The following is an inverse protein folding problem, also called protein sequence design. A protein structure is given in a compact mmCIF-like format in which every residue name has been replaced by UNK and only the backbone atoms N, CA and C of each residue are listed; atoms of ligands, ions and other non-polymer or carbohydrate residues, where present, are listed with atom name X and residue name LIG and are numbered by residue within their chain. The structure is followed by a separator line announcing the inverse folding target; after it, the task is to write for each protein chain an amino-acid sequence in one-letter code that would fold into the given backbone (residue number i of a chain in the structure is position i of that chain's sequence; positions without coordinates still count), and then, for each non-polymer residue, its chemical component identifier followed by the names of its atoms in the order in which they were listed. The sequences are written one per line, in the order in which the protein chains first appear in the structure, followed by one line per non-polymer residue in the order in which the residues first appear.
data_IF_763586990122
#
_entry.id   IF_763586990122
#
_cell.length_a   1.000
_cell.length_b   1.000
_cell.length_c   1.000
_cell.angle_alpha   90.00
_cell.angle_beta   90.00
_cell.angle_gamma   90.00
#
_symmetry.space_group_name_H-M   'P 1'
#
loop_
_entity.id
_entity.type
_entity.pdbx_description
1 polymer ?
#
# COMPACT_ATOMS: atom_id res chain seq x y z
N UNK A 1 -5.69 -0.84 -2.68
CA UNK A 1 -5.09 -0.80 -1.51
C UNK A 1 -4.48 -3.08 -1.21
N UNK A 2 -3.50 -3.46 -0.10
CA UNK A 2 -3.03 -4.25 -0.35
C UNK A 2 -3.78 -5.04 1.16
N UNK A 3 -4.25 -5.35 1.43
CA UNK A 3 -5.14 -6.09 2.90
C UNK A 3 -4.06 -7.14 3.05
N UNK A 4 -3.77 -6.78 4.93
CA UNK A 4 -2.69 -7.62 5.61
C UNK A 4 -1.19 -7.19 5.25
N UNK A 5 -1.15 -5.99 4.77
CA UNK A 5 0.03 -5.25 4.81
C UNK A 5 -0.08 -3.23 5.35
N UNK A 6 1.31 -2.94 5.92
CA UNK A 6 1.26 -2.11 6.31
C UNK A 6 1.95 -0.77 5.22
N UNK A 7 1.13 0.02 5.00
CA UNK A 7 1.52 0.89 3.55
C UNK A 7 2.59 1.67 4.00
N UNK A 8 3.51 1.73 5.39
CA UNK A 8 4.72 2.41 5.77
C UNK A 8 5.61 1.52 5.41
N UNK A 9 5.56 0.51 5.49
CA UNK A 9 6.59 -0.50 5.72
C UNK A 9 6.58 -0.94 4.22
N UNK A 10 5.94 -1.05 3.62
CA UNK A 10 5.60 -1.08 2.10
C UNK A 10 6.24 0.08 1.26
N UNK A 11 5.73 1.23 1.73
CA UNK A 11 7.07 2.27 1.09
C UNK A 11 8.47 2.28 1.15
N UNK A 12 8.59 1.93 2.69
CA UNK A 12 10.08 1.95 3.17
C UNK A 12 10.54 0.72 2.02
N UNK A 13 9.83 -0.01 1.73
CA UNK A 13 10.39 -1.12 0.91
C UNK A 13 10.79 -0.88 -0.35
N UNK A 14 9.83 -0.45 -0.70
CA UNK A 14 9.63 -0.31 -2.15
C UNK A 14 11.19 1.04 -2.25
N UNK A 15 11.60 2.45 -1.25
CA UNK A 15 11.82 3.13 -1.63
C UNK A 15 13.37 2.59 -1.68
N UNK A 16 13.33 1.19 -0.61
CA UNK A 16 14.79 0.17 -0.84
C UNK A 16 15.23 -0.29 -1.99
N UNK A 17 13.84 -0.25 -2.31
CA UNK A 17 14.18 -1.31 -3.98
C UNK A 17 14.08 -0.27 -5.46
N UNK A 18 13.99 1.13 -4.85
CA UNK A 18 14.40 2.35 -6.03
C UNK A 18 13.10 2.30 -6.59
N UNK A 19 11.85 1.78 -6.08
CA UNK A 19 10.80 2.93 -6.33
C UNK A 19 10.03 3.81 -5.47
N UNK A 20 9.81 5.32 -5.92
CA UNK A 20 9.06 6.06 -5.28
C UNK A 20 7.26 5.96 -5.18
N UNK A 21 7.14 5.72 -4.44
CA UNK A 21 5.75 5.79 -3.91
C UNK A 21 5.01 6.62 -2.61
N UNK A 22 3.73 6.81 -2.64
CA UNK A 22 3.31 7.80 -1.31
C UNK A 22 2.30 6.30 -0.82
N UNK A 23 1.57 6.83 0.42
CA UNK A 23 0.46 6.44 1.28
C UNK A 23 -0.62 7.30 1.79
N UNK A 24 -1.58 7.14 1.68
CA UNK A 24 -2.60 8.15 2.06
C UNK A 24 -2.75 8.93 1.88
N UNK A 25 -3.37 10.33 2.48
CA UNK A 25 -3.24 11.63 1.93
C UNK A 25 -2.19 11.65 2.07
N UNK A 26 -1.61 12.60 1.63
CA UNK A 26 0.24 12.91 1.11
C UNK A 26 0.87 13.82 2.34
N UNK A 27 -0.20 14.26 3.53
CA UNK A 27 0.31 14.56 4.53
C UNK A 27 0.09 14.62 6.34
N UNK A 28 -0.04 13.23 6.50
CA UNK A 28 -0.28 12.56 7.72
C UNK A 28 1.00 12.55 8.37
N UNK A 29 1.95 13.51 9.31
CA UNK A 29 3.20 13.57 9.43
C UNK A 29 2.69 13.90 11.02
N UNK A 30 1.88 13.76 11.23
CA UNK A 30 1.12 13.98 13.19
C UNK A 30 0.03 12.99 13.85
N UNK A 31 -0.86 12.82 12.74
CA UNK A 31 -1.86 11.77 13.19
C UNK A 31 -1.90 10.82 11.69
N UNK A 32 -2.11 9.49 11.95
CA UNK A 32 -2.07 8.44 10.94
C UNK A 32 -3.45 8.24 10.89
N UNK A 33 -4.17 9.14 9.75
CA UNK A 33 -5.76 9.49 9.86
C UNK A 33 -5.78 8.39 8.52
N UNK A 34 -6.69 7.57 8.13
CA UNK A 34 -6.80 7.08 6.98
C UNK A 34 -7.60 7.97 5.84
N UNK A 35 -7.11 7.78 4.82
CA UNK A 35 -7.60 8.31 3.57
C UNK A 35 -9.30 8.53 3.77
N UNK A 36 -9.72 9.97 3.84
CA UNK A 36 -10.88 10.02 3.86
C UNK A 36 -11.60 9.68 2.55
N UNK A 37 -10.82 9.63 1.52
CA UNK A 37 -11.39 9.37 0.28
C UNK A 37 -11.83 7.92 0.06
N UNK A 38 -11.01 7.32 0.41
CA UNK A 38 -10.90 5.79 0.83
C UNK A 38 -11.84 5.13 1.31
N UNK A 39 -12.10 6.00 2.99
CA UNK A 39 -13.03 5.46 3.47
C UNK A 39 -14.44 5.93 2.73
N UNK A 40 -14.56 6.64 2.37
CA UNK A 40 -15.48 7.52 1.49
C UNK A 40 -16.16 6.71 0.47
N UNK A 41 -15.31 5.73 -0.13
CA UNK A 41 -15.24 4.67 -1.03
C UNK A 41 -16.09 3.54 -0.85
N UNK A 42 -16.15 3.07 0.83
CA UNK A 42 -16.96 2.23 1.14
C UNK A 42 -15.59 0.89 1.89
N UNK A 43 -14.10 1.63 2.19
CA UNK A 43 -12.87 0.02 2.47
C UNK A 43 -13.55 0.41 3.99
N UNK A 44 -12.91 -0.80 4.50
CA UNK A 44 -12.69 -1.21 5.81
C UNK A 44 -11.40 -0.33 6.38
N UNK A 45 -11.18 -0.39 7.48
CA UNK A 45 -10.42 -0.04 8.52
C UNK A 45 -9.20 -0.65 7.83
N UNK A 46 -9.41 -2.08 7.85
CA UNK A 46 -8.12 -3.43 8.20
C UNK A 46 -7.59 -3.07 6.21
N UNK A 47 -8.74 -2.97 5.69
CA UNK A 47 -8.09 -2.46 3.97
C UNK A 47 -7.56 -1.18 4.10
N UNK A 48 -7.65 -0.51 4.69
CA UNK A 48 -7.30 1.10 4.64
C UNK A 48 -5.52 1.18 4.81
N UNK A 49 -5.28 0.45 5.80
CA UNK A 49 -4.30 -0.13 6.52
C UNK A 49 -2.90 0.09 4.97
N UNK A 50 -3.35 -0.88 4.38
CA UNK A 50 -2.46 -1.10 3.00
C UNK A 50 -2.45 -0.46 2.06
N UNK A 51 -3.15 1.21 1.81
CA UNK A 51 -2.97 2.17 0.94
C UNK A 51 -1.64 2.17 -0.28
N UNK A 52 -1.64 2.14 -1.12
CA UNK A 52 -0.72 2.65 -1.93
C UNK A 52 -0.92 3.15 -3.24
N UNK A 53 -0.32 4.63 -3.82
CA UNK A 53 -0.60 5.17 -4.63
C UNK A 53 0.89 5.47 -5.58
N UNK A 54 0.88 5.24 -6.43
CA UNK A 54 1.67 5.64 -7.95
C UNK A 54 1.14 6.32 -8.60
N UNK A 55 1.79 6.89 -9.03
CA UNK A 55 1.56 8.07 -10.05
C UNK A 55 2.93 8.20 -11.21
N UNK A 56 2.00 7.73 -12.42
CA UNK A 56 2.53 7.57 -13.44
C UNK A 56 3.19 8.71 -14.66
N UNK A 57 4.09 9.06 -14.62
CA UNK A 57 4.65 10.42 -16.02
C UNK A 57 4.70 10.41 -16.76
N UNK A 58 4.73 10.83 -17.94
CA UNK A 58 4.95 10.83 -19.74
C UNK A 58 6.58 10.37 -19.47
N UNK A 59 7.30 10.34 -18.63
CA UNK A 59 8.85 10.01 -18.83
C UNK A 59 8.89 8.57 -18.33
N UNK A 60 7.91 8.09 -18.28
CA UNK A 60 8.00 6.63 -17.84
C UNK A 60 7.87 5.76 -18.93
N UNK A 61 8.90 4.44 -18.62
CA UNK A 61 8.97 3.55 -20.11
C UNK A 61 7.75 2.28 -19.63
N UNK A 62 7.90 1.67 -20.47
CA UNK A 62 6.77 0.23 -19.94
C UNK A 62 7.76 -0.81 -19.38
N UNK A 63 8.71 -0.74 -19.52
CA UNK A 63 9.80 -1.53 -18.93
C UNK A 63 10.24 -1.11 -17.43
N UNK A 64 10.13 -0.17 -17.40
CA UNK A 64 9.93 0.56 -15.64
C UNK A 64 8.42 0.09 -14.79
N UNK A 65 7.32 0.50 -15.46
CA UNK A 65 6.29 -0.18 -15.24
C UNK A 65 6.36 -1.62 -15.13
N UNK A 66 6.95 -2.50 -16.15
CA UNK A 66 6.92 -3.98 -15.62
C UNK A 66 8.05 -4.39 -14.36
N UNK A 67 9.17 -3.74 -14.64
CA UNK A 67 10.07 -3.62 -13.04
C UNK A 67 9.46 -3.42 -11.80
N UNK A 68 8.35 -2.40 -11.92
CA UNK A 68 7.72 -1.91 -10.75
C UNK A 68 6.87 -2.72 -10.32
N UNK A 69 6.18 -3.35 -11.05
CA UNK A 69 5.03 -5.01 -10.58
C UNK A 69 5.37 -5.67 -10.01
N UNK A 70 6.75 -6.21 -11.00
CA UNK A 70 7.94 -7.42 -10.44
C UNK A 70 7.82 -6.95 -9.10
N UNK A 71 8.85 -6.01 -8.65
CA UNK A 71 9.56 -6.03 -7.65
C UNK A 71 8.40 -5.47 -6.57
N UNK A 72 6.62 -4.74 -6.69
CA UNK A 72 5.73 -4.23 -5.96
C UNK A 72 4.80 -5.90 -5.58
N UNK A 73 5.15 -6.84 -6.04
CA UNK A 73 4.33 -8.05 -6.09
C UNK A 73 5.18 -8.96 -5.10
N UNK A 74 7.05 -8.84 -4.87
CA UNK A 74 7.78 -9.75 -4.34
C UNK A 74 7.19 -8.83 -3.05
N UNK A 75 7.56 -7.83 -3.23
CA UNK A 75 7.46 -7.15 -1.00
C UNK A 75 5.97 -7.23 -0.71
N UNK A 76 5.04 -7.15 -1.64
CA UNK A 76 3.66 -7.56 -0.80
C UNK A 76 3.81 -8.87 -0.53
N UNK A 77 4.23 -10.03 -1.20
CA UNK A 77 4.28 -11.17 -0.70
C UNK A 77 5.17 -11.22 0.79
N UNK A 78 6.46 -10.72 0.40
CA UNK A 78 7.27 -10.48 1.46
C UNK A 78 6.75 -10.00 3.20
N UNK A 79 5.76 -9.04 2.88
CA UNK A 79 4.95 -8.42 3.80
C UNK A 79 4.13 -9.28 4.75
N UNK A 80 3.27 -9.74 3.57
CA UNK A 80 2.42 -10.74 4.17
C UNK A 80 2.43 -11.33 5.44
N UNK A 81 3.49 -12.25 4.44
CA UNK A 81 4.55 -13.71 5.45
C UNK A 81 4.90 -12.93 6.76
N UNK A 82 5.20 -11.47 7.00
CA UNK A 82 5.44 -11.16 8.43
C UNK A 82 4.79 -10.35 8.96
N UNK A 83 3.13 -10.22 8.69
CA UNK A 83 2.36 -10.03 9.20
C UNK A 83 1.21 -10.63 10.11
N UNK A 84 1.15 -10.28 11.10
CA UNK A 84 0.46 -10.94 12.43
C UNK A 84 -1.39 -10.93 12.00
N UNK A 85 -1.34 -10.26 10.80
CA UNK A 85 -3.18 -10.69 10.31
C UNK A 85 -3.37 -11.84 9.87
N UNK A 86 -4.25 -12.58 11.17
CA UNK A 86 -4.74 -13.98 10.25
C UNK A 86 -6.21 -13.04 9.80
N UNK A 87 -6.22 -14.18 8.37
CA UNK A 87 -7.48 -13.93 7.59
C UNK A 87 -8.66 -14.20 8.52
N UNK A 88 -9.13 -12.91 9.73
CA UNK A 88 -10.25 -13.37 10.53
C UNK A 88 -11.85 -13.36 9.35
N UNK A 89 -12.30 -13.98 9.63
CA UNK A 89 -13.84 -13.55 8.86
C UNK A 89 -14.39 -12.87 9.37
N UNK A 90 -14.68 -11.77 9.05
CA UNK A 90 -15.49 -10.47 9.20
C UNK A 90 -17.03 -11.03 9.47
N UNK A 91 -17.06 -12.04 11.29
CA UNK A 91 -18.66 -12.31 11.44
C UNK A 91 -19.08 -10.92 12.04
N UNK A 92 -19.82 -10.09 10.66
CA UNK A 92 -20.97 -8.92 10.94
C UNK A 92 -21.50 -8.93 12.15
N UNK A 93 -21.00 -8.02 13.37
CA UNK A 93 -22.61 -7.46 14.15
C UNK A 93 -22.54 -6.19 14.53
#
# INVERSE_FOLDING_TARGET
TFFGVNGEDLIIKLDELGIAASTGSACSLRHQRPSHVLKAMGFSYAELTGSLRLSIGILNTKQEIDQAVSILSQAVEELRKLSPFELGTDEQN
#
